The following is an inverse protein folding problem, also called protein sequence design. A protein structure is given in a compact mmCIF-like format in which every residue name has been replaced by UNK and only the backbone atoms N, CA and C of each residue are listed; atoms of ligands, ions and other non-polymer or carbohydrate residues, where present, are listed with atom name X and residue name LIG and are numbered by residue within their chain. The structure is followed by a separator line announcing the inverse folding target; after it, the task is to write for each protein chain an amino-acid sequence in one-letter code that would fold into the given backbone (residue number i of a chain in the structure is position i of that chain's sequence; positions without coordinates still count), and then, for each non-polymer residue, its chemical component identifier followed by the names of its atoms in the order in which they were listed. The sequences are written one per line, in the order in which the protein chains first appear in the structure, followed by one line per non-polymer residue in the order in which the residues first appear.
data_IF_586402204802
#
_entry.id   IF_586402204802
#
_cell.length_a   1.000
_cell.length_b   1.000
_cell.length_c   1.000
_cell.angle_alpha   90.00
_cell.angle_beta   90.00
_cell.angle_gamma   90.00
#
_symmetry.space_group_name_H-M   'P 1'
#
loop_
_entity.id
_entity.type
_entity.pdbx_description
1 polymer ?
#
# COMPACT_ATOMS: atom_id res chain seq x y z
N UNK A 1 26.76 -30.37 20.59
CA UNK A 1 27.05 -28.84 20.42
C UNK A 1 26.83 -28.68 19.21
N UNK A 2 27.04 -29.56 17.92
CA UNK A 2 26.85 -29.45 16.33
C UNK A 2 24.72 -29.38 16.24
N UNK A 3 24.19 -30.30 17.08
CA UNK A 3 22.68 -30.18 16.77
C UNK A 3 21.90 -28.76 17.40
N UNK A 4 22.53 -28.28 18.54
CA UNK A 4 22.11 -26.87 19.28
C UNK A 4 22.70 -25.77 17.99
N UNK A 5 23.69 -25.57 17.65
CA UNK A 5 24.54 -24.71 16.46
C UNK A 5 23.38 -24.87 15.04
N UNK A 6 22.82 -25.87 14.74
CA UNK A 6 21.72 -26.56 13.63
C UNK A 6 20.32 -25.56 13.65
N UNK A 7 19.86 -26.11 14.83
CA UNK A 7 19.08 -25.54 15.34
C UNK A 7 18.76 -23.84 15.02
N UNK A 8 20.14 -23.50 16.16
CA UNK A 8 20.12 -22.22 16.27
C UNK A 8 19.53 -21.41 14.80
N UNK A 9 20.62 -21.43 14.40
CA UNK A 9 21.33 -21.29 12.48
C UNK A 9 19.60 -21.42 11.80
N UNK A 10 18.97 -22.32 11.76
CA UNK A 10 17.67 -22.75 11.19
C UNK A 10 16.58 -21.46 11.64
N UNK A 11 16.67 -21.86 12.97
CA UNK A 11 15.62 -20.76 13.94
C UNK A 11 15.93 -18.87 13.31
N UNK A 12 17.64 -18.85 12.78
CA UNK A 12 17.74 -17.39 12.26
C UNK A 12 17.33 -17.21 10.80
N UNK A 13 17.59 -18.28 10.06
CA UNK A 13 16.80 -18.64 8.59
C UNK A 13 15.23 -18.21 8.62
N UNK A 14 14.42 -18.76 9.73
CA UNK A 14 13.29 -18.88 10.11
C UNK A 14 12.68 -17.09 10.48
N UNK A 15 13.43 -16.69 11.19
CA UNK A 15 13.32 -15.29 11.69
C UNK A 15 12.67 -14.17 10.38
N UNK A 16 13.93 -14.15 9.78
CA UNK A 16 14.69 -13.46 8.41
C UNK A 16 13.48 -13.79 6.94
N UNK A 17 13.14 -15.20 6.93
CA UNK A 17 11.61 -15.37 6.32
C UNK A 17 10.65 -14.46 6.59
N UNK A 18 10.29 -14.99 8.04
CA UNK A 18 9.15 -14.08 8.59
C UNK A 18 9.34 -12.74 8.66
N UNK A 19 10.47 -11.82 8.77
CA UNK A 19 10.28 -10.80 8.45
C UNK A 19 10.35 -10.04 7.35
N UNK A 20 10.98 -11.06 6.23
CA UNK A 20 10.62 -11.03 4.59
C UNK A 20 9.27 -10.76 3.89
N UNK A 21 8.61 -11.69 4.61
CA UNK A 21 7.14 -12.16 4.73
C UNK A 21 6.05 -10.69 4.82
N UNK A 22 6.65 -10.39 6.42
CA UNK A 22 5.70 -9.04 7.03
C UNK A 22 6.13 -8.22 5.81
N UNK A 23 7.21 -7.53 5.31
CA UNK A 23 7.96 -6.66 4.45
C UNK A 23 6.41 -7.02 3.32
N UNK A 24 7.10 -8.05 2.98
CA UNK A 24 6.05 -8.14 1.47
C UNK A 24 4.59 -8.11 1.54
N UNK A 25 4.11 -8.20 2.76
CA UNK A 25 2.50 -7.95 3.32
C UNK A 25 2.35 -6.18 3.22
N UNK A 26 2.92 -5.89 3.99
CA UNK A 26 3.22 -4.03 4.30
C UNK A 26 3.24 -3.70 2.73
N UNK A 27 4.39 -4.06 1.94
CA UNK A 27 4.40 -3.37 0.37
C UNK A 27 3.51 -3.42 -0.05
N UNK A 28 2.71 -4.75 -0.31
CA UNK A 28 1.60 -5.17 -1.01
C UNK A 28 0.22 -4.21 -0.72
N UNK A 29 0.08 -4.12 0.97
CA UNK A 29 -1.05 -2.87 1.45
C UNK A 29 -0.88 -1.69 0.95
N UNK A 30 0.31 -0.78 0.74
CA UNK A 30 1.04 0.38 0.31
C UNK A 30 0.60 0.13 -1.12
N UNK A 31 0.81 -0.16 -2.35
CA UNK A 31 0.30 -0.97 -3.10
C UNK A 31 -0.97 -0.78 -3.35
N UNK A 32 -1.65 -1.31 -2.88
CA UNK A 32 -3.12 -1.19 -2.74
C UNK A 32 -3.95 -0.09 -2.07
N UNK A 33 -3.77 0.31 -1.52
CA UNK A 33 -3.88 1.78 -0.97
C UNK A 33 -3.53 3.29 -2.01
N UNK A 34 -2.34 2.78 -2.13
CA UNK A 34 -1.88 3.93 -3.59
C UNK A 34 -2.92 3.91 -4.55
N UNK A 35 -2.80 2.27 -5.61
CA UNK A 35 -3.79 2.11 -6.31
C UNK A 35 -5.65 2.56 -6.15
N UNK A 36 -6.10 2.35 -4.58
CA UNK A 36 -7.64 2.99 -4.49
C UNK A 36 -7.38 4.32 -4.39
N UNK A 37 -6.82 5.29 -3.92
CA UNK A 37 -6.55 6.79 -4.16
C UNK A 37 -6.38 6.90 -5.64
N UNK A 38 -5.45 6.29 -6.10
CA UNK A 38 -5.28 6.85 -7.80
C UNK A 38 -6.93 6.59 -8.42
N UNK A 39 -6.99 5.41 -8.64
CA UNK A 39 -8.79 4.95 -9.07
C UNK A 39 -9.79 6.23 -8.58
N UNK A 40 -9.58 6.63 -6.72
CA UNK A 40 -10.59 7.67 -6.71
C UNK A 40 -10.66 8.98 -6.90
N UNK A 41 -9.63 9.57 -7.23
CA UNK A 41 -8.43 10.56 -8.08
C UNK A 41 -9.57 11.07 -9.46
N UNK A 42 -9.07 9.85 -10.28
CA UNK A 42 -9.51 9.36 -11.73
C UNK A 42 -10.85 9.50 -11.89
N UNK A 43 -11.39 9.12 -10.76
CA UNK A 43 -13.10 9.15 -10.80
C UNK A 43 -13.86 10.20 -10.50
N UNK A 44 -13.24 10.85 -9.67
CA UNK A 44 -13.49 12.36 -9.41
C UNK A 44 -12.88 13.28 -10.54
N UNK A 45 -11.89 13.31 -11.04
CA UNK A 45 -11.20 13.65 -12.60
C UNK A 45 -12.13 13.83 -13.48
N UNK A 46 -12.50 12.49 -13.94
CA UNK A 46 -13.57 12.16 -14.88
C UNK A 46 -15.04 12.83 -14.77
N UNK A 47 -15.35 12.86 -13.23
CA UNK A 47 -16.77 13.52 -13.21
C UNK A 47 -16.82 15.50 -13.41
N UNK A 48 -15.53 15.96 -12.68
CA UNK A 48 -15.47 17.24 -13.21
C UNK A 48 -14.94 17.52 -14.33
N UNK A 49 -14.60 16.65 -15.53
CA UNK A 49 -14.50 16.30 -17.14
C UNK A 49 -16.17 16.63 -17.28
N UNK A 50 -16.88 15.35 -17.17
CA UNK A 50 -18.13 15.73 -17.68
C UNK A 50 -19.11 16.79 -17.31
N UNK A 51 -18.90 17.25 -15.97
CA UNK A 51 -19.81 18.11 -15.39
C UNK A 51 -19.40 19.57 -16.11
N UNK A 52 -17.94 19.74 -16.36
CA UNK A 52 -17.19 21.10 -17.14
C UNK A 52 -17.75 20.96 -18.96
N UNK A 53 -18.14 19.70 -19.37
CA UNK A 53 -18.55 19.82 -21.12
C UNK A 53 -20.14 19.91 -20.75
N UNK A 54 -20.68 19.29 -19.75
CA UNK A 54 -22.26 19.55 -19.85
C UNK A 54 -22.52 21.33 -19.20
N UNK A 55 -21.90 21.97 -18.46
CA UNK A 55 -21.68 22.97 -18.16
C UNK A 55 -21.68 24.33 -19.55
N UNK A 56 -20.52 23.82 -20.25
CA UNK A 56 -20.16 24.77 -21.39
C UNK A 56 -21.35 24.51 -22.10
N UNK A 57 -21.64 23.10 -22.83
CA UNK A 57 -22.28 22.93 -23.72
C UNK A 57 -23.80 23.55 -23.49
N UNK A 58 -24.41 23.38 -21.67
CA UNK A 58 -25.88 24.22 -21.89
C UNK A 58 -25.61 26.00 -22.02
N UNK A 59 -24.33 26.52 -21.45
CA UNK A 59 -24.20 27.99 -21.68
C UNK A 59 -24.17 28.36 -23.38
N UNK A 60 -23.66 27.52 -23.95
CA UNK A 60 -23.55 27.36 -25.94
C UNK A 60 -24.88 27.25 -26.51
N UNK A 61 -25.44 26.40 -25.98
CA UNK A 61 -27.14 26.63 -26.21
C UNK A 61 -27.93 27.30 -26.28
N UNK A 62 -27.77 28.59 -25.26
CA UNK A 62 -28.63 29.76 -25.09
C UNK A 62 -27.79 30.37 -26.06
N UNK A 63 -27.21 30.20 -27.23
CA UNK A 63 -26.82 30.79 -28.04
C UNK A 63 -27.63 30.96 -29.35
N UNK A 64 -28.29 30.09 -29.14
CA UNK A 64 -29.03 29.10 -30.19
C UNK A 64 -30.38 29.37 -30.08
N UNK A 65 -30.76 28.82 -28.39
CA UNK A 65 -32.22 28.71 -28.09
C UNK A 65 -32.35 29.78 -27.05
N UNK A 66 -33.51 30.42 -26.23
CA UNK A 66 -33.96 31.02 -25.44
C UNK A 66 -34.22 30.09 -24.01
N UNK A 67 -33.66 29.24 -24.31
CA UNK A 67 -34.17 28.32 -22.75
C UNK A 67 -33.94 28.42 -21.83
N UNK A 68 -34.66 28.93 -20.67
CA UNK A 68 -34.67 28.62 -19.35
C UNK A 68 -34.30 28.00 -18.66
N UNK A 69 -34.55 26.18 -19.63
CA UNK A 69 -34.21 25.39 -18.57
C UNK A 69 -32.45 25.42 -18.54
N UNK A 70 -32.05 25.36 -20.09
CA UNK A 70 -30.18 25.12 -20.26
C UNK A 70 -29.97 26.14 -19.17
N UNK A 71 -30.10 27.66 -18.61
CA UNK A 71 -29.84 28.23 -18.00
C UNK A 71 -29.65 27.61 -16.19
N UNK A 72 -31.10 27.12 -15.98
CA UNK A 72 -30.83 26.01 -14.95
C UNK A 72 -29.82 24.90 -14.94
N UNK A 73 -29.82 24.62 -15.93
CA UNK A 73 -28.87 23.13 -15.95
C UNK A 73 -27.14 23.96 -15.61
N UNK A 74 -26.95 24.77 -16.55
CA UNK A 74 -25.51 25.35 -16.33
C UNK A 74 -25.29 25.81 -15.01
N UNK A 75 -26.06 26.45 -14.13
CA UNK A 75 -26.02 26.99 -13.27
C UNK A 75 -25.84 25.82 -12.15
N UNK A 76 -27.03 24.53 -12.11
CA UNK A 76 -26.52 24.08 -11.24
C UNK A 76 -25.19 22.98 -11.48
N UNK A 77 -25.39 22.11 -12.95
CA UNK A 77 -23.72 21.71 -12.83
C UNK A 77 -22.77 22.45 -12.70
N UNK A 78 -22.57 23.59 -12.84
CA UNK A 78 -21.10 24.77 -12.29
C UNK A 78 -21.06 24.70 -10.87
N UNK A 79 -22.29 25.09 -10.38
CA UNK A 79 -22.28 25.09 -8.72
C UNK A 79 -21.73 23.35 -8.16
N UNK A 80 -22.02 22.04 -8.83
CA UNK A 80 -21.96 21.04 -8.16
C UNK A 80 -20.55 21.09 -8.46
N UNK A 81 -19.57 21.41 -9.83
CA UNK A 81 -18.56 20.76 -10.01
C UNK A 81 -17.39 21.90 -9.32
N UNK A 82 -17.81 22.96 -8.44
CA UNK A 82 -17.08 24.28 -7.87
C UNK A 82 -17.00 23.14 -6.44
N UNK A 83 -18.33 22.91 -5.79
CA UNK A 83 -18.42 21.97 -4.63
C UNK A 83 -17.61 20.64 -4.97
N UNK A 84 -17.59 20.03 -5.64
CA UNK A 84 -16.91 18.89 -6.38
C UNK A 84 -15.24 19.32 -5.65
N UNK A 85 -14.59 19.97 -6.72
CA UNK A 85 -13.30 20.77 -6.90
C UNK A 85 -12.93 21.41 -5.48
N UNK A 86 -13.85 21.81 -4.83
CA UNK A 86 -13.42 22.63 -3.39
C UNK A 86 -13.38 21.50 -2.31
N UNK A 87 -13.81 20.12 -2.57
CA UNK A 87 -13.46 19.24 -1.68
C UNK A 87 -12.68 18.07 -2.01
N UNK A 88 -12.01 18.04 -3.38
CA UNK A 88 -11.01 17.25 -3.89
C UNK A 88 -9.86 18.26 -3.43
N UNK A 89 -9.55 19.29 -3.44
CA UNK A 89 -8.68 19.82 -2.93
C UNK A 89 -8.49 19.81 -1.30
N UNK A 90 -9.35 19.71 -0.32
CA UNK A 90 -9.23 19.69 1.03
C UNK A 90 -8.60 17.92 1.15
N UNK A 91 -9.22 16.88 -0.02
CA UNK A 91 -8.63 15.85 0.25
C UNK A 91 -7.76 15.14 -0.30
N UNK A 92 -6.96 15.75 -1.01
CA UNK A 92 -5.63 15.42 -1.98
C UNK A 92 -5.43 13.98 -2.19
N UNK A 93 -6.32 13.30 -2.79
CA UNK A 93 -6.11 11.74 -3.00
C UNK A 93 -5.09 11.39 -3.74
N UNK A 94 -4.50 12.22 -4.34
CA UNK A 94 -2.97 12.27 -5.30
C UNK A 94 -1.96 12.75 -4.02
N UNK A 95 -1.59 13.56 -2.90
CA UNK A 95 -1.17 13.36 -1.45
C UNK A 95 -0.99 11.75 -1.31
N UNK A 96 -1.95 11.61 -0.84
CA UNK A 96 -2.56 10.29 0.03
C UNK A 96 -1.90 9.09 -1.12
N UNK A 97 -1.78 8.94 -2.60
CA UNK A 97 -1.57 7.93 -3.33
C UNK A 97 0.09 8.31 -3.62
N UNK A 98 0.54 9.21 -3.75
CA UNK A 98 1.90 9.44 -3.50
C UNK A 98 2.44 9.10 -2.56
N UNK A 99 2.20 9.34 -1.30
CA UNK A 99 2.82 9.09 0.43
C UNK A 99 2.17 7.91 0.53
N UNK A 100 1.50 6.59 -0.23
CA UNK A 100 1.95 5.56 0.15
C UNK A 100 2.76 4.74 -1.03
N UNK A 101 2.79 4.94 -2.61
CA UNK A 101 3.49 4.45 -2.95
C UNK A 101 5.14 4.48 -2.97
N UNK A 102 5.69 6.02 -2.00
CA UNK A 102 6.95 6.31 -1.87
C UNK A 102 7.11 5.66 -0.61
N UNK A 103 6.46 5.30 0.40
CA UNK A 103 5.99 3.99 1.65
C UNK A 103 6.48 2.49 1.34
N UNK A 104 5.30 2.27 0.06
CA UNK A 104 6.18 0.80 -1.34
C UNK A 104 7.68 0.89 -1.70
N UNK A 105 8.08 1.88 -1.90
CA UNK A 105 9.19 2.19 -3.03
C UNK A 105 10.25 1.90 -1.87
N UNK A 106 10.67 2.43 -0.51
CA UNK A 106 11.14 2.22 0.58
C UNK A 106 11.40 0.96 1.36
N UNK A 107 9.94 0.29 1.16
CA UNK A 107 9.85 -1.31 2.11
C UNK A 107 10.56 -1.97 0.85
N UNK A 108 10.21 -1.84 -0.36
CA UNK A 108 10.38 -2.99 -1.81
C UNK A 108 12.39 -3.26 -1.09
N UNK A 109 13.01 -1.62 -1.36
CA UNK A 109 14.34 -1.75 -1.06
C UNK A 109 14.96 -2.88 -0.13
N UNK A 110 14.55 -2.76 1.23
CA UNK A 110 14.67 -3.35 2.32
C UNK A 110 13.70 -5.00 2.01
N UNK A 111 12.88 -5.10 1.58
CA UNK A 111 12.59 -6.25 0.81
C UNK A 111 13.79 -6.98 0.18
N UNK A 112 14.36 -6.39 -1.01
CA UNK A 112 15.23 -7.12 -1.71
C UNK A 112 16.09 -7.14 -1.00
N UNK A 113 16.81 -6.70 -0.30
CA UNK A 113 18.16 -6.81 0.70
C UNK A 113 17.60 -7.89 1.47
N UNK A 114 16.24 -8.14 2.28
CA UNK A 114 16.06 -9.56 2.98
C UNK A 114 16.10 -10.57 2.11
N UNK A 115 15.82 -10.36 0.60
CA UNK A 115 16.18 -11.68 -0.65
C UNK A 115 17.49 -11.89 -0.62
N UNK A 116 18.20 -11.18 -0.35
CA UNK A 116 19.66 -11.42 -0.49
C UNK A 116 20.14 -11.86 0.47
N UNK A 117 19.74 -11.21 1.31
CA UNK A 117 20.27 -11.92 2.85
C UNK A 117 19.82 -13.35 2.77
N UNK A 118 18.73 -13.47 2.36
CA UNK A 118 18.28 -15.24 2.44
C UNK A 118 18.81 -15.87 1.23
N UNK A 119 19.45 -15.46 0.16
CA UNK A 119 20.40 -16.27 -0.70
C UNK A 119 21.44 -16.17 -0.31
N UNK A 120 22.57 -15.78 0.23
CA UNK A 120 23.86 -15.76 0.54
C UNK A 120 23.56 -16.49 1.82
N UNK A 121 22.57 -16.56 2.74
CA UNK A 121 22.69 -17.19 4.39
C UNK A 121 23.42 -18.52 4.67
N UNK A 122 23.30 -19.56 3.73
CA UNK A 122 24.38 -20.61 3.64
C UNK A 122 25.86 -20.59 3.59
N UNK A 123 26.02 -19.22 3.07
CA UNK A 123 27.47 -19.04 3.24
C UNK A 123 28.15 -17.98 4.08
N UNK A 124 27.52 -16.88 4.36
CA UNK A 124 27.60 -16.13 5.70
C UNK A 124 28.03 -17.16 6.54
N UNK A 125 28.77 -16.41 8.05
CA UNK A 125 28.76 -16.72 9.27
C UNK A 125 27.41 -15.86 10.17
N UNK A 126 27.08 -17.45 11.05
CA UNK A 126 26.06 -16.59 12.36
C UNK A 126 26.36 -15.18 12.42
N UNK A 127 27.76 -14.38 12.64
CA UNK A 127 27.61 -13.45 13.17
C UNK A 127 27.36 -12.16 11.63
N UNK A 128 27.84 -12.35 10.73
CA UNK A 128 27.51 -11.63 9.62
C UNK A 128 26.34 -11.65 9.21
N UNK A 129 25.28 -12.68 9.78
CA UNK A 129 24.11 -12.59 9.46
C UNK A 129 23.42 -11.73 10.28
N UNK A 130 23.47 -11.71 11.70
CA UNK A 130 23.15 -11.38 12.68
C UNK A 130 23.02 -9.69 12.65
N UNK A 131 24.06 -9.09 12.18
CA UNK A 131 24.37 -8.30 12.00
C UNK A 131 23.47 -7.44 10.83
N UNK A 132 23.78 -8.06 9.57
CA UNK A 132 23.08 -7.42 8.21
C UNK A 132 21.49 -7.65 9.07
N UNK A 133 20.73 -8.61 9.79
CA UNK A 133 19.31 -8.87 10.21
C UNK A 133 18.87 -7.47 11.07
N UNK A 134 20.38 -7.12 12.19
CA UNK A 134 19.60 -5.91 13.03
C UNK A 134 19.53 -4.76 12.32
N UNK A 135 20.75 -4.67 11.21
CA UNK A 135 20.98 -3.61 10.21
C UNK A 135 19.40 -3.43 9.72
N UNK A 136 19.06 -4.12 9.00
CA UNK A 136 18.01 -4.49 8.27
C UNK A 136 16.62 -3.77 9.27
N UNK A 137 16.69 -4.62 11.07
CA UNK A 137 15.67 -4.40 11.34
C UNK A 137 15.39 -2.85 11.70
N UNK A 138 16.82 -1.88 11.96
CA UNK A 138 16.69 -1.23 12.30
C UNK A 138 16.44 0.09 11.11
N UNK A 139 17.08 -0.20 9.39
CA UNK A 139 16.23 0.20 8.49
C UNK A 139 14.24 0.16 8.48
N UNK A 140 14.08 -0.80 8.65
CA UNK A 140 12.44 -1.27 8.69
C UNK A 140 11.83 -0.01 9.60
N UNK A 141 12.65 -0.16 10.74
CA UNK A 141 11.88 0.84 11.80
C UNK A 141 12.31 1.97 11.23
N UNK A 142 12.97 3.05 11.24
CA UNK A 142 13.35 4.06 10.36
C UNK A 142 11.71 4.01 9.44
N UNK A 143 11.89 3.44 8.47
CA UNK A 143 10.52 4.05 7.14
C UNK A 143 9.12 3.25 8.25
N UNK A 144 9.08 2.55 8.80
CA UNK A 144 7.70 2.41 9.65
C UNK A 144 7.64 3.99 10.64
N UNK A 145 8.62 4.00 11.00
CA UNK A 145 7.91 5.72 11.79
C UNK A 145 7.57 6.98 11.01
N UNK A 146 8.01 6.95 9.50
CA UNK A 146 7.40 7.68 8.47
C UNK A 146 6.22 7.36 7.29
N UNK A 147 6.03 6.62 7.54
CA UNK A 147 5.17 5.83 6.78
C UNK A 147 3.32 5.91 7.11
N UNK A 148 2.74 5.97 5.73
CA UNK A 148 1.09 6.84 6.58
C UNK A 148 0.92 4.57 7.06
N UNK A 149 0.00 5.04 7.58
CA UNK A 149 -0.95 3.91 8.25
C UNK A 149 -1.64 3.15 7.02
N UNK A 150 -2.05 1.87 6.92
CA UNK A 150 -2.53 1.31 5.97
C UNK A 150 -3.95 1.18 6.30
N UNK A 151 -4.79 1.19 4.84
CA UNK A 151 -6.60 0.69 5.26
C UNK A 151 -6.67 -0.11 5.73
N UNK A 152 -8.11 -1.04 6.39
CA UNK A 152 -8.71 -2.22 6.59
C UNK A 152 -8.94 -2.56 5.14
N UNK A 153 -9.48 -1.96 4.24
CA UNK A 153 -9.69 -2.14 2.87
C UNK A 153 -8.32 -2.95 1.56
N UNK A 154 -7.37 -2.37 1.84
CA UNK A 154 -6.10 -2.35 1.35
C UNK A 154 -5.67 -3.76 1.95
N UNK A 155 -5.84 -4.07 3.13
CA UNK A 155 -5.06 -4.82 4.05
C UNK A 155 -6.10 -6.55 3.60
N UNK A 156 -7.73 -5.78 3.46
CA UNK A 156 -8.42 -7.12 3.12
C UNK A 156 -8.29 -7.55 1.36
N UNK A 157 -7.59 -6.30 0.95
CA UNK A 157 -7.62 -6.72 -0.66
C UNK A 157 -5.58 -7.42 -1.31
N UNK A 158 -5.06 -6.85 0.26
CA UNK A 158 -3.81 -7.70 0.20
C UNK A 158 -3.94 -9.42 0.39
N UNK A 159 -4.51 -9.34 1.69
CA UNK A 159 -4.77 -11.16 2.11
C UNK A 159 -5.80 -11.42 0.95
N UNK A 160 -6.54 -11.08 -0.09
CA UNK A 160 -6.86 -11.71 -1.31
C UNK A 160 -5.56 -11.97 -2.52
N UNK A 161 -5.30 -10.95 -2.48
CA UNK A 161 -4.17 -10.95 -3.54
C UNK A 161 -3.36 -12.04 -3.31
N UNK A 162 -2.35 -12.07 -1.59
CA UNK A 162 -1.50 -13.15 -1.82
C UNK A 162 -1.81 -14.36 -1.70
N UNK A 163 -3.47 -14.48 -1.22
CA UNK A 163 -3.84 -15.89 -1.36
C UNK A 163 -3.93 -16.56 -2.29
N UNK A 164 -4.30 -15.90 -3.34
CA UNK A 164 -4.72 -16.32 -4.63
C UNK A 164 -3.22 -16.41 -5.64
N UNK A 165 -1.91 -15.74 -5.09
CA UNK A 165 -0.87 -16.24 -5.79
C UNK A 165 -0.29 -17.03 -4.64
N UNK A 166 -0.75 -17.47 -3.76
CA UNK A 166 0.38 -18.36 -2.46
C UNK A 166 -0.38 -19.71 -2.36
N UNK A 167 1.02 -20.50 -3.70
CA UNK A 167 1.28 -21.74 -2.80
C UNK A 167 2.70 -21.40 -2.22
N UNK A 168 2.77 -19.87 -1.57
CA UNK A 168 3.80 -19.67 -1.15
C UNK A 168 4.15 -19.18 0.05
N UNK A 169 3.00 -17.99 0.54
CA UNK A 169 2.92 -17.65 1.99
C UNK A 169 1.51 -17.71 2.86
N UNK A 170 1.84 -18.15 4.07
CA UNK A 170 1.51 -18.27 4.86
C UNK A 170 0.03 -18.80 5.28
N UNK A 171 -1.02 -19.61 5.86
CA UNK A 171 -2.12 -19.99 6.02
C UNK A 171 -2.90 -19.02 6.86
N UNK A 172 -3.81 -18.90 6.97
CA UNK A 172 -4.57 -18.05 8.31
C UNK A 172 -4.70 -18.25 9.45
N UNK A 173 -4.23 -19.56 9.99
CA UNK A 173 -3.52 -19.99 11.21
C UNK A 173 -2.19 -19.67 11.50
N UNK A 174 -1.12 -19.57 10.46
CA UNK A 174 -0.05 -18.61 10.60
C UNK A 174 0.11 -17.15 10.66
N UNK A 175 -0.70 -16.71 9.97
CA UNK A 175 -1.45 -15.25 10.60
C UNK A 175 -1.47 -14.70 11.50
N UNK A 176 -2.42 -15.41 12.22
CA UNK A 176 -2.52 -15.01 13.79
C UNK A 176 -1.49 -15.58 14.76
N UNK A 177 -0.55 -16.83 13.95
CA UNK A 177 0.59 -16.96 14.79
C UNK A 177 1.73 -16.14 14.42
N UNK A 178 1.70 -14.97 14.18
CA UNK A 178 2.75 -14.17 14.28
C UNK A 178 3.62 -13.72 15.30
N UNK A 179 3.52 -14.55 16.35
CA UNK A 179 4.23 -14.27 17.55
C UNK A 179 5.08 -15.70 17.12
N UNK A 180 6.52 -15.33 17.63
CA UNK A 180 6.95 -16.41 17.46
C UNK A 180 6.73 -17.55 18.70
N UNK A 181 7.09 -19.28 18.12
CA UNK A 181 6.31 -19.86 18.79
C UNK A 181 7.27 -20.20 20.94
N UNK A 182 8.68 -19.97 20.40
CA UNK A 182 9.06 -20.04 21.66
C UNK A 182 8.74 -18.59 22.91
N UNK A 183 7.64 -17.47 22.74
CA UNK A 183 7.26 -16.94 23.22
C UNK A 183 5.43 -16.97 23.89
N UNK A 184 5.16 -18.49 23.22
CA UNK A 184 4.09 -18.69 23.49
C UNK A 184 4.02 -19.62 24.46
N UNK A 185 4.12 -19.29 25.86
CA UNK A 185 4.05 -20.17 27.62
C UNK A 185 2.26 -20.97 26.73
N UNK A 186 1.99 -22.14 26.78
CA UNK A 186 1.32 -22.63 26.70
C UNK A 186 0.21 -22.75 25.62
#
# INVERSE_FOLDING_TARGET
MAHDSQDYREALKNQIRDEYGRLTYTYTCHNKDAAFYAIGEKAISWLQLVLSVVSTCSVMSLLVSDGKVQLWIAVVASAVLALISAFDKEKNFTAKANSHTEAANQIWLIREKYISLITDFDILTDQDVRQARDALLLETSGVYSSTPKTTPRAYRATRVALKNDEEQFFTDDELDKLLPKALRLG
#
